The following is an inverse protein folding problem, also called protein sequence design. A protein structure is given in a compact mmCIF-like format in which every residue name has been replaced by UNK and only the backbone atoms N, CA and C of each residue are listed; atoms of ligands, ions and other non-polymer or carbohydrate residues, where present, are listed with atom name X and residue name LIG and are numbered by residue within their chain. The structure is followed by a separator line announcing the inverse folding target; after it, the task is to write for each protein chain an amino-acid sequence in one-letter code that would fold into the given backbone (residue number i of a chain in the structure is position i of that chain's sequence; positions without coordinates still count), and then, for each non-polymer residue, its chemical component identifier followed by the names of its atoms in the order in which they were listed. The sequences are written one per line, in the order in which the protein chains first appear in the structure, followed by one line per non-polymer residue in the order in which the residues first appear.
data_IF_540098340702
#
_entry.id   IF_540098340702
#
_cell.length_a   1.000
_cell.length_b   1.000
_cell.length_c   1.000
_cell.angle_alpha   90.00
_cell.angle_beta   90.00
_cell.angle_gamma   90.00
#
_symmetry.space_group_name_H-M   'P 1'
#
loop_
_entity.id
_entity.type
_entity.pdbx_description
1 polymer ?
#
# COMPACT_ATOMS: atom_id res chain seq x y z
N UNK A 1 -21.58 -11.66 16.30
CA UNK A 1 -20.84 -12.50 15.60
C UNK A 1 -20.36 -11.44 14.18
N UNK A 2 -20.01 -10.46 14.00
CA UNK A 2 -20.06 -9.40 13.24
C UNK A 2 -18.52 -9.04 12.49
N UNK A 3 -17.49 -9.82 12.91
CA UNK A 3 -16.18 -9.56 11.81
C UNK A 3 -16.67 -10.18 10.51
N UNK A 4 -17.13 -11.09 10.01
CA UNK A 4 -17.46 -11.59 9.00
C UNK A 4 -18.45 -10.46 7.62
N UNK A 5 -19.22 -10.03 8.55
CA UNK A 5 -19.92 -8.95 7.66
C UNK A 5 -19.06 -7.30 7.59
N UNK A 6 -18.74 -7.06 8.49
CA UNK A 6 -17.13 -6.14 8.10
C UNK A 6 -16.02 -6.61 7.40
N UNK A 7 -15.98 -7.73 7.23
CA UNK A 7 -14.99 -8.12 6.18
C UNK A 7 -15.06 -8.17 4.78
N UNK A 8 -16.64 -8.50 4.50
CA UNK A 8 -17.27 -8.09 3.28
C UNK A 8 -17.63 -6.83 2.90
N UNK A 9 -18.02 -5.87 3.92
CA UNK A 9 -17.77 -4.34 3.01
C UNK A 9 -16.28 -3.62 3.11
N UNK A 10 -15.42 -5.03 3.47
CA UNK A 10 -14.09 -3.97 3.57
C UNK A 10 -13.80 -3.55 1.61
N UNK A 11 -13.05 -2.68 1.12
CA UNK A 11 -13.26 -1.86 -0.35
C UNK A 11 -12.10 -3.35 -0.57
N UNK A 12 -12.07 -3.68 -2.42
CA UNK A 12 -11.55 -4.51 -2.43
C UNK A 12 -10.04 -3.87 -2.78
N UNK A 13 -9.32 -4.71 -2.26
CA UNK A 13 -7.67 -4.09 -3.18
C UNK A 13 -7.19 -4.81 -4.37
N UNK A 14 -7.30 -4.01 -5.43
CA UNK A 14 -6.40 -4.27 -6.68
C UNK A 14 -4.90 -4.65 -6.52
N UNK A 15 -4.60 -5.61 -6.92
CA UNK A 15 -3.20 -5.60 -7.37
C UNK A 15 -2.69 -5.06 -7.99
N UNK A 16 -1.50 -4.37 -7.79
CA UNK A 16 -0.48 -3.81 -8.73
C UNK A 16 0.97 -4.47 -8.66
N UNK A 17 1.22 -4.68 -9.79
CA UNK A 17 3.01 -5.40 -10.17
C UNK A 17 3.89 -4.14 -10.06
N UNK A 18 4.86 -4.71 -9.31
CA UNK A 18 6.15 -3.71 -9.21
C UNK A 18 7.48 -4.36 -9.65
N UNK A 19 8.60 -3.49 -9.86
CA UNK A 19 10.08 -4.69 -10.13
C UNK A 19 10.24 -5.34 -8.80
N UNK A 20 9.43 -5.06 -7.43
CA UNK A 20 9.66 -5.80 -6.19
C UNK A 20 8.43 -6.53 -5.56
N UNK A 21 7.75 -7.16 -6.75
CA UNK A 21 6.41 -8.10 -6.88
C UNK A 21 4.87 -7.11 -6.33
N UNK A 22 4.07 -8.35 -6.07
CA UNK A 22 2.86 -7.89 -6.42
C UNK A 22 2.63 -7.15 -5.26
N UNK A 23 1.99 -5.39 -5.37
CA UNK A 23 1.68 -4.73 -4.09
C UNK A 23 0.05 -4.72 -4.28
N UNK A 24 -0.94 -4.78 -3.14
CA UNK A 24 -2.33 -4.88 -2.82
C UNK A 24 -2.80 -3.43 -2.68
N UNK A 25 -3.37 -2.24 -3.13
CA UNK A 25 -3.84 -1.16 -2.73
C UNK A 25 -5.11 -1.12 -2.99
N UNK A 26 -5.67 -0.41 -1.99
CA UNK A 26 -6.87 0.11 -1.91
C UNK A 26 -6.17 1.74 -2.14
N UNK A 27 -6.91 2.59 -3.25
CA UNK A 27 -7.41 3.99 -3.08
C UNK A 27 -8.42 4.44 -4.06
N UNK A 28 -9.01 5.35 -3.10
CA UNK A 28 -9.74 6.28 -2.92
C UNK A 28 -9.26 7.75 -3.87
N UNK A 29 -10.69 8.34 -4.57
CA UNK A 29 -10.24 9.59 -5.44
C UNK A 29 -9.35 9.60 -6.29
N UNK A 30 -8.38 8.53 -6.80
CA UNK A 30 -7.28 8.66 -7.76
C UNK A 30 -8.14 7.54 -8.64
N UNK A 31 -7.53 6.91 -9.97
CA UNK A 31 -7.43 6.02 -10.71
C UNK A 31 -6.42 4.80 -10.65
N UNK A 32 -6.42 3.97 -10.94
CA UNK A 32 -5.17 2.75 -11.12
C UNK A 32 -4.07 3.13 -12.01
N UNK A 33 -4.18 4.02 -12.77
CA UNK A 33 -2.69 4.56 -13.64
C UNK A 33 -2.43 5.38 -12.50
N UNK A 34 -3.04 6.51 -12.29
CA UNK A 34 -2.36 7.22 -10.76
C UNK A 34 -1.78 6.27 -9.73
N UNK A 35 -2.35 5.32 -9.69
CA UNK A 35 -1.76 4.08 -8.10
C UNK A 35 -0.48 3.65 -9.25
N UNK A 36 -0.75 3.46 -10.15
CA UNK A 36 0.55 2.85 -10.52
C UNK A 36 1.46 3.48 -11.17
N UNK A 37 1.96 5.10 -11.17
CA UNK A 37 2.47 5.76 -11.43
C UNK A 37 3.31 6.36 -10.14
N UNK A 38 2.21 6.23 -9.05
CA UNK A 38 3.35 6.60 -7.99
C UNK A 38 3.96 5.34 -7.11
N UNK A 39 3.39 4.03 -7.52
CA UNK A 39 3.91 3.26 -7.15
C UNK A 39 5.48 2.81 -8.35
N UNK A 40 5.29 3.19 -9.26
CA UNK A 40 6.64 3.11 -10.07
C UNK A 40 7.85 4.56 -9.62
N UNK A 41 7.32 5.38 -9.44
CA UNK A 41 7.96 6.68 -9.04
C UNK A 41 8.34 6.65 -7.69
N UNK A 42 7.46 6.08 -6.60
CA UNK A 42 7.87 5.88 -5.36
C UNK A 42 8.24 4.43 -4.71
N UNK A 43 7.91 3.65 -5.42
CA UNK A 43 9.20 2.43 -4.92
C UNK A 43 10.54 1.96 -5.41
N UNK A 44 11.25 2.32 -4.89
CA UNK A 44 12.87 2.42 -5.60
C UNK A 44 13.90 1.50 -5.39
N UNK A 45 13.47 1.14 -4.01
CA UNK A 45 14.42 0.24 -3.14
C UNK A 45 13.82 -1.08 -2.89
N UNK A 46 12.40 -0.75 -2.82
CA UNK A 46 11.50 -1.82 -1.68
C UNK A 46 9.98 -2.08 -2.71
N UNK A 47 9.30 -3.11 -1.87
CA UNK A 47 8.09 -3.27 -2.34
C UNK A 47 7.04 -1.84 -1.97
N UNK A 48 7.61 -1.33 -1.08
CA UNK A 48 6.23 -0.22 -0.38
C UNK A 48 6.93 1.25 -1.09
N UNK A 49 6.40 2.35 -0.91
CA UNK A 49 6.79 3.56 -1.47
C UNK A 49 7.83 3.72 -0.55
N UNK A 50 8.73 4.61 -0.53
CA UNK A 50 10.09 4.95 0.41
C UNK A 50 9.48 5.87 1.29
N UNK A 51 8.63 6.53 1.48
CA UNK A 51 8.01 7.53 2.48
C UNK A 51 7.20 6.58 3.54
N UNK A 52 6.80 5.77 2.92
CA UNK A 52 6.34 4.55 4.44
C UNK A 52 7.21 3.74 4.64
N UNK A 53 8.18 3.27 4.17
CA UNK A 53 9.12 2.54 4.02
C UNK A 53 10.19 3.05 5.17
N UNK A 54 10.40 4.57 5.16
CA UNK A 54 11.02 5.28 6.19
C UNK A 54 10.36 6.00 7.62
N UNK A 55 8.37 5.71 7.06
CA UNK A 55 7.91 5.81 8.39
C UNK A 55 7.60 5.19 8.83
N UNK A 56 7.56 3.88 8.43
CA UNK A 56 7.81 2.57 9.45
C UNK A 56 9.15 2.33 10.04
N UNK A 57 10.83 2.64 9.45
CA UNK A 57 11.33 2.67 10.51
C UNK A 57 11.76 3.77 11.73
N UNK A 58 11.20 4.87 11.27
CA UNK A 58 10.98 6.06 12.38
C UNK A 58 9.97 5.66 13.42
N UNK A 59 9.40 5.25 13.08
CA UNK A 59 8.07 4.68 14.02
C UNK A 59 8.24 3.58 14.93
N UNK A 60 9.25 2.61 14.34
CA UNK A 60 9.75 1.58 15.42
C UNK A 60 11.01 1.72 16.19
N UNK A 61 11.70 2.77 15.32
CA UNK A 61 12.92 3.53 16.73
C UNK A 61 12.60 4.74 18.11
N UNK A 62 11.20 5.28 17.42
CA UNK A 62 10.48 6.13 17.86
C UNK A 62 10.15 5.44 19.41
N UNK A 63 9.34 3.79 19.06
CA UNK A 63 9.11 2.78 20.04
C UNK A 63 9.56 2.50 21.05
N UNK A 64 11.21 2.50 21.06
CA UNK A 64 12.10 2.10 21.49
C UNK A 64 12.66 2.91 22.43
#
# INVERSE_FOLDING_TARGET
EDKIEDFLRQPKYTPFKTKYGIIHCLFEGINEREVEEILKRYCIESKFPEQLRIANIVASIARC
#
